data_IF_754023289423
#
_entry.id   IF_754023289423
#
_cell.length_a   1.000
_cell.length_b   1.000
_cell.length_c   1.000
_cell.angle_alpha   90.00
_cell.angle_beta   90.00
_cell.angle_gamma   90.00
#
_symmetry.space_group_name_H-M   'P 1'
#
loop_
_entity.id
_entity.type
_entity.pdbx_description
1 polymer ?
#
# COMPACT_ATOMS: atom_id res chain seq x y z
N UNK A 1 -25.19 1.23 78.42
CA UNK A 1 -24.98 0.77 77.13
C UNK A 1 -24.29 1.88 76.36
N UNK A 2 -23.31 1.68 75.74
CA UNK A 2 -22.24 2.62 75.17
C UNK A 2 -22.54 2.54 73.29
N UNK A 3 -22.63 3.60 73.41
CA UNK A 3 -23.13 3.66 71.67
C UNK A 3 -21.67 3.74 70.89
N UNK A 4 -21.55 2.70 70.14
CA UNK A 4 -20.79 3.36 68.77
C UNK A 4 -20.67 4.01 67.83
N UNK A 5 -20.06 5.68 67.87
CA UNK A 5 -19.84 6.08 67.20
C UNK A 5 -19.24 5.78 65.35
N UNK A 6 -19.84 5.18 64.51
CA UNK A 6 -20.07 4.92 63.29
C UNK A 6 -19.33 5.93 62.70
N UNK A 7 -18.00 6.42 62.83
CA UNK A 7 -17.40 7.41 61.53
C UNK A 7 -18.21 7.47 60.43
N UNK A 8 -18.72 8.52 60.23
CA UNK A 8 -19.20 8.34 58.77
C UNK A 8 -17.65 8.46 57.60
N UNK A 9 -17.82 8.14 56.31
CA UNK A 9 -16.73 8.11 55.50
C UNK A 9 -17.22 9.34 55.03
N UNK A 10 -15.57 10.12 54.91
CA UNK A 10 -15.15 11.52 54.83
C UNK A 10 -15.86 11.50 52.79
N UNK A 11 -16.67 12.48 53.05
CA UNK A 11 -17.07 13.26 51.51
C UNK A 11 -15.82 13.63 50.42
N UNK A 12 -15.97 13.31 49.72
CA UNK A 12 -14.77 13.89 48.15
C UNK A 12 -14.91 15.09 48.35
N UNK A 13 -13.55 15.76 48.42
CA UNK A 13 -13.81 17.62 48.31
C UNK A 13 -13.25 17.52 46.59
N UNK A 14 -13.79 18.76 46.18
CA UNK A 14 -13.75 19.37 45.02
C UNK A 14 -11.87 19.46 44.34
N UNK A 15 -11.44 19.49 45.38
CA UNK A 15 -10.04 19.55 44.85
C UNK A 15 -9.34 18.24 44.71
N UNK A 16 -9.53 17.02 45.46
CA UNK A 16 -9.48 15.99 45.23
C UNK A 16 -9.47 15.73 43.97
N UNK A 17 -11.27 15.94 43.36
CA UNK A 17 -11.77 15.81 41.96
C UNK A 17 -10.56 16.33 41.07
N UNK A 18 -10.02 17.80 41.38
CA UNK A 18 -9.69 18.57 40.43
C UNK A 18 -8.20 17.97 39.96
N UNK A 19 -7.65 17.78 41.14
CA UNK A 19 -6.14 17.14 41.01
C UNK A 19 -5.86 15.67 39.97
N UNK A 20 -7.30 15.23 40.09
CA UNK A 20 -6.88 13.57 39.41
C UNK A 20 -7.14 14.23 38.03
N UNK A 21 -8.37 15.27 37.80
CA UNK A 21 -8.69 15.77 36.30
C UNK A 21 -7.27 15.56 35.53
N UNK A 22 -7.00 16.75 36.30
CA UNK A 22 -5.28 16.98 35.37
C UNK A 22 -4.52 16.30 35.65
N UNK A 23 -4.17 15.23 36.54
CA UNK A 23 -2.83 14.59 36.10
C UNK A 23 -4.10 13.38 34.68
N UNK A 24 -5.15 12.97 35.02
CA UNK A 24 -5.21 12.20 33.84
C UNK A 24 -4.94 12.87 32.39
N UNK A 25 -5.39 14.12 32.46
CA UNK A 25 -5.59 15.15 31.06
C UNK A 25 -4.07 15.42 30.76
N UNK A 26 -2.90 15.29 31.85
CA UNK A 26 -1.38 15.51 31.71
C UNK A 26 -1.12 13.88 30.86
N UNK A 27 -1.35 12.69 31.90
CA UNK A 27 -1.23 11.68 31.10
C UNK A 27 -1.79 11.33 29.85
N UNK A 28 -3.16 11.89 29.37
CA UNK A 28 -3.48 11.58 27.87
C UNK A 28 -2.60 12.22 26.69
N UNK A 29 -2.35 13.67 27.38
CA UNK A 29 -1.91 14.64 26.35
C UNK A 29 -0.22 14.02 26.16
N UNK A 30 0.12 13.40 27.17
CA UNK A 30 1.43 12.57 26.25
C UNK A 30 1.20 11.53 25.23
N UNK A 31 0.25 10.84 25.53
CA UNK A 31 -0.17 9.42 25.07
C UNK A 31 -0.64 9.86 23.34
N UNK A 32 -1.24 11.09 23.45
CA UNK A 32 -1.66 11.38 21.83
C UNK A 32 -0.60 11.32 20.31
N UNK A 33 0.47 12.15 20.98
CA UNK A 33 1.26 11.46 19.17
C UNK A 33 1.69 10.29 19.64
N UNK A 34 2.02 9.75 20.04
CA UNK A 34 2.51 7.88 20.25
C UNK A 34 1.39 6.98 19.85
N UNK A 35 0.07 7.74 19.62
CA UNK A 35 -0.75 6.71 19.36
C UNK A 35 -1.13 6.85 17.40
N UNK A 36 -0.81 8.29 17.17
CA UNK A 36 -0.87 8.62 15.74
C UNK A 36 0.39 7.79 15.45
N UNK A 37 1.54 7.76 15.74
CA UNK A 37 2.61 7.25 14.98
C UNK A 37 2.28 5.37 14.71
N UNK A 38 1.76 5.28 16.40
CA UNK A 38 1.33 3.51 16.18
C UNK A 38 0.63 3.39 14.90
N UNK A 39 -0.52 3.87 15.12
CA UNK A 39 -1.36 4.14 13.79
C UNK A 39 -0.84 3.96 12.44
N UNK A 40 0.23 4.70 12.26
CA UNK A 40 0.66 4.89 11.06
C UNK A 40 1.67 3.31 10.76
N UNK A 41 2.12 3.17 11.98
CA UNK A 41 2.79 1.64 11.75
C UNK A 41 2.10 0.29 11.61
N UNK A 42 0.87 0.55 12.20
CA UNK A 42 0.00 -0.77 11.69
C UNK A 42 -0.83 -0.35 10.10
N UNK A 43 -0.80 1.08 9.99
CA UNK A 43 -1.29 0.85 8.54
C UNK A 43 -0.03 0.37 7.31
N UNK A 44 1.06 0.95 7.92
CA UNK A 44 2.43 0.15 7.05
C UNK A 44 2.66 -1.31 7.17
N UNK A 45 2.40 -2.21 7.77
CA UNK A 45 2.00 -3.48 8.89
C UNK A 45 1.12 -4.60 7.51
N UNK A 46 -0.44 -3.36 7.96
CA UNK A 46 -1.20 -4.14 6.87
C UNK A 46 -0.78 -3.78 5.75
N UNK A 47 -0.42 -3.06 4.88
CA UNK A 47 -0.09 -2.64 3.34
C UNK A 47 1.59 -3.57 3.74
N UNK A 48 2.36 -4.10 4.39
CA UNK A 48 2.85 -5.56 4.09
C UNK A 48 2.70 -6.19 3.88
N UNK A 49 1.54 -6.85 4.32
CA UNK A 49 0.91 -7.90 4.22
C UNK A 49 0.42 -8.21 3.08
N UNK A 50 -0.71 -7.36 2.83
CA UNK A 50 -1.19 -7.07 1.39
C UNK A 50 -0.31 -7.47 0.39
N UNK A 51 0.24 -6.69 0.53
CA UNK A 51 1.82 -6.36 -0.74
C UNK A 51 2.00 -8.23 -0.79
N UNK A 52 2.32 -8.43 0.06
CA UNK A 52 2.85 -10.04 0.48
C UNK A 52 1.94 -10.77 -0.63
N UNK A 53 0.62 -10.81 0.03
CA UNK A 53 -0.10 -11.66 -1.17
C UNK A 53 -0.37 -11.39 -2.35
N UNK A 54 -0.30 -10.20 -2.84
CA UNK A 54 -0.26 -9.92 -4.49
C UNK A 54 1.38 -10.37 -4.59
N UNK A 55 2.29 -9.90 -4.25
CA UNK A 55 3.62 -10.81 -4.34
C UNK A 55 3.64 -12.45 -4.88
N UNK A 56 2.91 -13.19 -3.72
CA UNK A 56 2.97 -14.55 -4.53
C UNK A 56 1.71 -14.95 -6.06
N UNK A 57 0.33 -13.91 -5.74
CA UNK A 57 0.00 -14.08 -7.35
C UNK A 57 0.71 -13.58 -7.98
N UNK A 58 1.14 -12.72 -7.80
CA UNK A 58 2.42 -12.02 -8.98
C UNK A 58 2.99 -13.44 -9.39
N UNK A 59 3.59 -14.15 -8.83
CA UNK A 59 4.53 -15.28 -9.21
C UNK A 59 3.60 -16.74 -9.59
N UNK A 60 2.89 -16.69 -8.83
CA UNK A 60 1.90 -17.82 -9.72
C UNK A 60 1.09 -17.50 -10.92
N UNK A 61 0.83 -16.14 -11.55
CA UNK A 61 0.64 -15.68 -12.96
C UNK A 61 1.79 -15.63 -13.23
N UNK A 62 3.07 -15.51 -13.13
CA UNK A 62 4.35 -15.68 -13.66
C UNK A 62 4.51 -16.92 -14.39
N UNK A 63 4.56 -17.94 -13.49
CA UNK A 63 4.44 -19.26 -13.60
C UNK A 63 3.30 -19.75 -15.02
N UNK A 64 2.31 -19.47 -14.85
CA UNK A 64 1.31 -19.84 -16.10
C UNK A 64 1.86 -19.05 -17.08
N UNK A 65 1.61 -17.37 -17.32
CA UNK A 65 1.55 -16.78 -18.40
C UNK A 65 3.23 -16.55 -18.95
N UNK A 66 4.00 -16.30 -18.02
CA UNK A 66 5.53 -16.18 -18.53
C UNK A 66 5.85 -14.89 -17.99
N UNK A 67 4.91 -14.09 -17.85
CA UNK A 67 5.41 -12.40 -17.37
C UNK A 67 4.19 -12.02 -16.39
N UNK A 68 4.72 -11.21 -15.30
CA UNK A 68 3.63 -10.20 -14.52
C UNK A 68 2.97 -9.98 -15.48
N UNK A 69 1.37 -9.36 -15.09
CA UNK A 69 0.44 -9.18 -15.59
C UNK A 69 0.97 -8.11 -16.46
N UNK A 70 0.74 -7.57 -17.92
CA UNK A 70 0.81 -6.28 -19.08
C UNK A 70 -0.28 -6.63 -20.00
N UNK A 71 0.41 -5.34 -21.08
CA UNK A 71 -0.55 -5.80 -22.13
C UNK A 71 -0.95 -6.80 -22.68
N UNK A 72 -0.06 -7.32 -22.91
CA UNK A 72 0.02 -8.90 -24.01
C UNK A 72 -0.65 -9.96 -23.34
N UNK A 73 -0.08 -10.08 -21.88
CA UNK A 73 -1.28 -11.00 -21.23
C UNK A 73 -2.54 -10.41 -20.82
N UNK A 74 -2.96 -9.86 -21.50
CA UNK A 74 -4.35 -9.28 -20.90
C UNK A 74 -5.57 -9.94 -22.03
N UNK A 75 -4.38 -9.99 -22.92
CA UNK A 75 -5.33 -11.26 -24.31
C UNK A 75 -5.70 -12.63 -23.92
N UNK A 76 -4.65 -13.13 -23.60
CA UNK A 76 -4.33 -14.68 -22.99
C UNK A 76 -5.09 -14.94 -21.45
N UNK A 77 -5.49 -13.88 -20.51
CA UNK A 77 -6.14 -14.18 -19.84
C UNK A 77 -7.65 -14.01 -20.09
N UNK A 78 -8.11 -13.59 -20.81
CA UNK A 78 -9.42 -13.18 -21.21
C UNK A 78 -9.83 -14.59 -21.63
N UNK A 79 -9.40 -14.78 -22.71
CA UNK A 79 -9.29 -16.30 -23.24
C UNK A 79 -9.50 -17.37 -22.43
N UNK A 80 -8.28 -17.60 -21.84
CA UNK A 80 -8.16 -18.47 -20.75
C UNK A 80 -9.38 -18.47 -19.53
N UNK A 81 -9.65 -17.72 -19.39
CA UNK A 81 -10.78 -17.36 -18.48
C UNK A 81 -12.23 -17.24 -18.79
N UNK A 82 -12.31 -16.40 -19.72
CA UNK A 82 -13.36 -16.09 -20.34
C UNK A 82 -14.46 -14.90 -19.59
N UNK A 83 -13.64 -14.27 -18.43
CA UNK A 83 -14.04 -13.03 -17.98
C UNK A 83 -14.55 -11.92 -18.33
N UNK A 84 -15.85 -11.33 -17.89
CA UNK A 84 -16.22 -9.97 -18.19
C UNK A 84 -15.51 -8.70 -17.70
N UNK A 85 -14.06 -9.25 -17.01
CA UNK A 85 -13.74 -7.66 -16.47
C UNK A 85 -12.90 -6.96 -17.53
N UNK A 86 -12.46 -5.78 -17.46
CA UNK A 86 -11.96 -4.95 -18.23
C UNK A 86 -10.43 -4.88 -17.82
N UNK A 87 -9.76 -5.27 -18.54
CA UNK A 87 -8.00 -5.28 -18.64
C UNK A 87 -7.30 -4.03 -20.14
N UNK A 88 -6.45 -3.54 -19.32
CA UNK A 88 -6.04 -2.63 -20.76
C UNK A 88 -6.12 -0.97 -20.26
N UNK A 89 -5.06 -0.12 -19.49
CA UNK A 89 -5.17 1.07 -19.16
C UNK A 89 -4.43 1.25 -19.15
N UNK A 90 -4.17 2.81 -18.20
CA UNK A 90 -3.05 3.11 -17.90
C UNK A 90 -2.71 3.68 -16.21
N UNK A 91 -3.61 2.82 -15.45
CA UNK A 91 -3.67 2.33 -13.99
C UNK A 91 -3.40 1.26 -13.62
N UNK A 92 -2.82 1.51 -12.29
CA UNK A 92 -2.54 -0.11 -11.37
C UNK A 92 -3.58 -1.07 -11.68
N UNK A 93 -5.01 -0.65 -11.31
CA UNK A 93 -6.23 -1.35 -11.32
C UNK A 93 -6.00 -2.27 -11.93
N UNK A 94 -5.70 -2.13 -13.73
CA UNK A 94 -6.12 -2.63 -14.94
C UNK A 94 -5.03 -3.94 -14.92
N UNK A 95 -4.29 -3.97 -14.65
CA UNK A 95 -3.14 -4.88 -14.31
C UNK A 95 -3.46 -5.87 -13.38
N UNK A 96 -3.72 -5.25 -12.13
CA UNK A 96 -4.43 -6.41 -11.00
C UNK A 96 -5.25 -7.16 -11.22
N UNK A 97 -6.46 -6.65 -11.80
CA UNK A 97 -7.64 -7.12 -12.05
C UNK A 97 -7.28 -9.06 -13.03
N UNK A 98 -6.11 -8.48 -13.72
CA UNK A 98 -5.45 -10.06 -14.23
C UNK A 98 -5.77 -10.89 -13.02
N UNK A 99 -5.39 -10.46 -12.25
CA UNK A 99 -4.17 -11.52 -10.79
C UNK A 99 -5.70 -11.94 -10.39
N UNK A 100 -6.56 -11.12 -10.38
CA UNK A 100 -8.60 -11.37 -10.03
C UNK A 100 -8.92 -12.03 -10.98
N UNK A 101 -8.76 -12.20 -12.21
CA UNK A 101 -9.27 -13.11 -13.54
C UNK A 101 -9.03 -14.44 -13.30
N UNK A 102 -7.51 -14.74 -13.42
CA UNK A 102 -6.38 -15.84 -12.98
C UNK A 102 -6.64 -16.81 -11.80
N UNK A 103 -6.64 -16.11 -10.35
CA UNK A 103 -6.93 -16.81 -9.43
C UNK A 103 -7.24 -15.88 -7.80
N UNK A 104 -6.78 -14.77 -7.87
CA UNK A 104 -6.89 -14.00 -6.81
C UNK A 104 -8.64 -13.74 -6.07
N UNK A 105 -9.41 -14.45 -5.71
CA UNK A 105 -10.81 -14.22 -5.72
C UNK A 105 -11.05 -13.63 -4.23
N UNK A 106 -10.18 -12.43 -4.37
CA UNK A 106 -10.24 -10.71 -3.24
C UNK A 106 -9.92 -9.75 -3.81
N UNK A 107 -10.41 -8.82 -3.01
CA UNK A 107 -9.77 -7.23 -3.45
C UNK A 107 -8.84 -6.73 -2.13
N UNK A 108 -9.05 -7.59 -0.99
CA UNK A 108 -8.76 -6.78 0.32
C UNK A 108 -7.10 -6.98 -0.08
N UNK A 109 -6.48 -7.67 -0.77
CA UNK A 109 -4.62 -7.71 -0.62
C UNK A 109 -4.13 -6.32 -2.00
N UNK A 110 -4.99 -5.59 -2.18
CA UNK A 110 -5.06 -4.46 -3.45
C UNK A 110 -4.72 -3.32 -2.57
N UNK A 111 -5.64 -3.40 -1.81
CA UNK A 111 -5.97 -1.92 -0.62
C UNK A 111 -4.86 -1.89 0.16
N UNK A 112 -4.34 -0.47 0.28
CA UNK A 112 -3.80 0.19 1.45
C UNK A 112 -4.02 1.34 1.44
N UNK A 113 -4.08 2.59 2.74
CA UNK A 113 -4.31 3.53 3.23
C UNK A 113 -3.48 4.29 2.35
N UNK A 114 -3.81 5.37 1.61
CA UNK A 114 -3.61 6.08 0.75
C UNK A 114 -4.18 7.75 0.63
N UNK A 115 -3.94 8.32 0.15
CA UNK A 115 -5.03 9.54 -0.34
C UNK A 115 -5.70 9.55 -1.48
N UNK A 116 -5.51 8.21 -2.40
CA UNK A 116 -6.38 7.83 -3.18
C UNK A 116 -7.33 6.25 -3.16
N UNK A 117 -6.91 5.68 -1.85
CA UNK A 117 -7.65 4.81 -1.35
C UNK A 117 -8.18 5.02 0.15
N UNK A 118 -9.29 5.41 0.43
CA UNK A 118 -10.00 6.22 1.35
C UNK A 118 -11.11 4.89 1.74
N UNK A 119 -11.17 4.50 0.72
CA UNK A 119 -12.71 2.91 1.00
C UNK A 119 -11.86 1.69 0.47
N UNK A 120 -12.26 0.97 1.76
CA UNK A 120 -11.89 -0.15 1.97
C UNK A 120 -12.61 -0.99 0.67
N UNK A 121 -11.87 -2.38 -0.37
CA UNK A 121 -12.77 -2.96 -1.13
C UNK A 121 -13.89 -3.22 -0.49
N UNK A 122 -14.87 -3.43 -1.61
CA UNK A 122 -16.51 -3.93 -0.80
C UNK A 122 -15.82 -5.74 -1.09
N UNK A 123 -15.34 -6.06 -1.65
CA UNK A 123 -14.38 -7.65 -2.19
C UNK A 123 -15.48 -7.99 -3.37
N UNK A 124 -16.12 -7.39 -4.46
CA UNK A 124 -16.56 -7.34 -5.35
C UNK A 124 -16.21 -7.47 -6.60
N UNK A 125 -15.45 -8.70 -6.68
CA UNK A 125 -14.09 -8.67 -7.42
C UNK A 125 -14.56 -9.25 -8.94
N UNK A 126 -15.85 -10.03 -9.28
CA UNK A 126 -16.40 -10.74 -10.10
C UNK A 126 -17.33 -10.26 -11.39
N UNK A 127 -17.89 -8.49 -10.35
CA UNK A 127 -18.47 -7.62 -11.65
C UNK A 127 -17.27 -6.62 -12.33
N UNK A 128 -17.98 -6.51 -13.66
CA UNK A 128 -16.79 -5.96 -14.79
C UNK A 128 -16.64 -4.49 -13.64
N UNK A 129 -17.38 -3.69 -13.49
CA UNK A 129 -17.96 -2.44 -12.93
C UNK A 129 -17.46 -2.13 -11.44
N UNK A 130 -16.86 -3.10 -11.00
CA UNK A 130 -17.15 -3.58 -9.50
C UNK A 130 -15.68 -3.08 -8.92
N UNK A 131 -15.12 -4.62 -9.79
CA UNK A 131 -13.84 -5.31 -9.36
C UNK A 131 -12.35 -4.00 -9.63
N UNK A 132 -12.10 -4.20 -8.78
CA UNK A 132 -11.14 -3.13 -8.18
C UNK A 132 -11.45 -1.78 -8.81
N UNK A 133 -12.41 -0.87 -8.33
CA UNK A 133 -13.14 0.75 -8.78
C UNK A 133 -12.21 1.60 -8.34
N UNK A 134 -12.15 2.77 -8.80
CA UNK A 134 -11.30 3.84 -8.49
C UNK A 134 -11.41 4.29 -7.42
N UNK A 135 -10.62 4.17 -6.34
CA UNK A 135 -9.89 4.51 -4.84
C UNK A 135 -10.08 3.01 -4.27
N UNK A 136 -10.20 2.40 -4.59
CA UNK A 136 -10.03 0.62 -3.46
C UNK A 136 -8.84 0.11 -3.54
N UNK A 137 -7.39 0.13 -4.72
CA UNK A 137 -6.36 0.12 -5.02
C UNK A 137 -5.32 1.12 -4.21
N UNK A 138 -4.62 0.83 -3.61
CA UNK A 138 -3.78 1.63 -2.96
C UNK A 138 -2.16 1.58 -3.10
N UNK A 139 -2.11 0.59 -4.26
CA UNK A 139 -0.67 -0.10 -5.00
C UNK A 139 -0.51 0.89 -6.02
N UNK A 140 0.81 1.14 -6.63
CA UNK A 140 1.12 1.09 -7.76
C UNK A 140 1.73 0.37 -8.03
N UNK A 141 1.61 -0.24 -9.71
CA UNK A 141 2.53 -1.11 -10.19
C UNK A 141 3.08 -0.29 -10.93
N UNK A 142 4.66 -1.29 -11.10
CA UNK A 142 5.76 -0.94 -12.13
C UNK A 142 5.93 -1.77 -13.78
N UNK A 143 5.88 -1.44 -14.53
CA UNK A 143 6.17 -1.82 -15.84
C UNK A 143 7.36 -1.70 -16.23
N UNK A 144 8.17 -2.55 -17.44
CA UNK A 144 9.39 -2.82 -17.44
C UNK A 144 9.14 -1.68 -18.90
N UNK A 145 8.32 -1.57 -19.40
CA UNK A 145 7.79 -0.32 -20.84
C UNK A 145 6.58 0.01 -20.46
N UNK A 146 6.62 0.91 -21.86
CA UNK A 146 4.81 1.19 -21.70
C UNK A 146 3.93 0.06 -22.31
N UNK A 147 4.19 -0.93 -22.19
CA UNK A 147 3.65 -2.16 -22.96
C UNK A 147 4.08 -3.54 -22.33
N UNK A 148 5.21 -3.67 -22.03
CA UNK A 148 5.75 -5.06 -21.42
C UNK A 148 6.08 -5.40 -19.77
N UNK A 149 5.07 -6.43 -19.07
CA UNK A 149 5.61 -6.26 -17.62
C UNK A 149 6.87 -6.91 -17.39
N UNK A 150 7.40 -6.87 -16.02
CA UNK A 150 8.44 -7.60 -15.38
C UNK A 150 8.33 -9.11 -15.80
N UNK A 151 8.82 -9.75 -15.19
CA UNK A 151 9.03 -11.71 -15.29
C UNK A 151 9.62 -11.68 -14.18
N UNK A 152 9.84 -12.98 -13.04
CA UNK A 152 10.34 -13.31 -12.31
C UNK A 152 12.07 -13.79 -12.74
N UNK A 153 12.41 -14.02 -14.34
CA UNK A 153 13.57 -14.06 -14.55
C UNK A 153 14.76 -12.67 -14.66
N UNK A 154 14.01 -11.40 -14.29
CA UNK A 154 14.49 -10.05 -13.86
C UNK A 154 15.71 -10.13 -13.25
N UNK A 155 16.45 -9.27 -12.41
CA UNK A 155 16.69 -8.45 -11.73
C UNK A 155 16.49 -8.51 -9.91
N UNK A 156 16.47 -9.69 -9.32
CA UNK A 156 15.54 -9.58 -7.95
C UNK A 156 15.86 -8.31 -7.55
N UNK A 157 16.67 -7.41 -7.68
CA UNK A 157 16.07 -6.38 -6.80
C UNK A 157 15.34 -5.30 -7.19
N UNK A 158 14.84 -5.37 -8.57
CA UNK A 158 13.76 -4.67 -9.55
C UNK A 158 12.59 -4.40 -8.27
N UNK A 159 11.95 -3.10 -8.19
CA UNK A 159 10.29 -3.18 -7.32
C UNK A 159 10.05 -3.41 -8.43
N UNK A 160 8.40 -3.58 -7.87
CA UNK A 160 7.62 -4.31 -8.84
C UNK A 160 6.17 -3.75 -8.50
N UNK A 161 5.96 -3.24 -7.30
CA UNK A 161 4.33 -3.13 -6.31
C UNK A 161 5.16 -1.75 -5.07
N UNK A 162 4.58 -1.18 -5.39
CA UNK A 162 4.96 0.17 -4.36
C UNK A 162 3.85 0.68 -4.00
N UNK A 163 3.77 1.66 -2.70
CA UNK A 163 2.76 2.28 -2.12
C UNK A 163 3.31 3.14 -0.98
N UNK A 164 2.93 4.40 -0.64
CA UNK A 164 2.15 5.33 -1.52
C UNK A 164 2.32 6.19 -2.22
N UNK A 165 1.73 6.26 -3.32
CA UNK A 165 2.20 7.52 -4.49
C UNK A 165 1.83 8.76 -4.19
N UNK A 166 1.92 9.88 -4.38
CA UNK A 166 1.88 11.46 -4.29
C UNK A 166 0.86 11.54 -5.28
N UNK A 167 -0.32 11.98 -5.04
CA UNK A 167 -1.04 12.43 -6.29
C UNK A 167 -1.45 11.51 -6.93
N UNK A 168 -1.35 10.37 -6.64
CA UNK A 168 -1.76 9.32 -7.96
C UNK A 168 -1.03 9.37 -9.46
N UNK A 169 0.50 10.31 -8.94
CA UNK A 169 1.06 10.64 -10.38
C UNK A 169 2.01 9.04 -10.84
N UNK A 170 2.26 9.42 -12.11
CA UNK A 170 3.28 8.77 -12.11
C UNK A 170 4.64 8.91 -12.47
N UNK A 171 4.77 10.35 -12.21
CA UNK A 171 6.31 10.78 -11.88
C UNK A 171 7.50 10.44 -10.98
N UNK A 172 6.80 9.10 -10.56
CA UNK A 172 7.74 8.38 -9.26
C UNK A 172 8.09 9.25 -8.18
N UNK A 173 6.73 10.37 -7.39
CA UNK A 173 6.74 10.62 -6.32
C UNK A 173 5.75 10.06 -5.06
N UNK A 174 6.39 10.21 -3.68
CA UNK A 174 5.51 9.08 -2.98
C UNK A 174 5.15 10.00 -1.76
N UNK A 175 4.38 9.75 -1.15
CA UNK A 175 3.74 10.29 0.16
C UNK A 175 4.24 9.82 1.09
N UNK A 176 4.74 10.64 2.18
CA UNK A 176 5.33 10.76 3.49
C UNK A 176 4.46 10.56 4.37
N UNK A 177 3.26 11.10 4.56
CA UNK A 177 2.43 11.06 5.57
C UNK A 177 1.95 9.71 6.03
N UNK A 178 1.54 9.01 5.20
CA UNK A 178 1.08 7.67 5.33
C UNK A 178 1.38 6.80 6.36
N UNK A 179 2.65 6.46 5.74
CA UNK A 179 3.56 5.40 6.67
C UNK A 179 4.48 5.82 7.50
N UNK A 180 4.84 7.12 7.87
CA UNK A 180 5.37 8.00 8.64
C UNK A 180 7.10 7.96 7.42
N UNK A 181 7.28 8.90 6.50
CA UNK A 181 8.11 8.88 5.71
C UNK A 181 8.88 7.81 5.01
N UNK A 182 8.10 6.31 4.93
CA UNK A 182 8.33 5.39 4.05
C UNK A 182 7.45 4.77 3.41
N UNK A 183 7.66 4.57 2.23
CA UNK A 183 7.41 3.39 0.93
C UNK A 183 7.37 1.89 0.94
N UNK A 184 6.54 1.54 0.91
CA UNK A 184 6.39 0.05 1.34
C UNK A 184 6.79 -0.57 -0.61
N UNK A 185 7.82 -1.37 -0.73
CA UNK A 185 8.16 -1.74 -2.02
C UNK A 185 8.42 -3.38 -1.95
N UNK A 186 7.85 -4.14 -3.06
CA UNK A 186 7.75 -5.32 -3.09
C UNK A 186 8.49 -5.35 -4.81
N UNK A 187 9.61 -6.52 -4.68
CA UNK A 187 11.30 -6.81 -5.36
C UNK A 187 10.51 -8.10 -6.13
N UNK A 188 11.01 -8.31 -7.45
CA UNK A 188 11.59 -9.49 -7.78
C UNK A 188 11.91 -10.53 -7.11
N UNK A 189 12.77 -10.22 -5.94
CA UNK A 189 12.79 -11.73 -4.78
C UNK A 189 11.95 -12.05 -3.99
N UNK A 190 10.01 -11.39 -4.30
CA UNK A 190 9.25 -11.61 -3.49
C UNK A 190 9.44 -10.87 -1.98
N UNK A 191 10.35 -10.04 -2.07
CA UNK A 191 10.77 -9.45 -0.81
C UNK A 191 9.91 -7.87 -0.21
N UNK A 192 8.94 -7.71 0.60
CA UNK A 192 8.59 -6.84 0.88
C UNK A 192 9.35 -5.76 1.99
N UNK A 193 9.66 -4.68 1.49
CA UNK A 193 10.59 -3.69 2.55
C UNK A 193 10.10 -2.53 2.84
N UNK A 194 9.78 -2.04 3.98
CA UNK A 194 9.78 -0.43 3.58
C UNK A 194 11.12 0.57 3.46
N UNK A 195 10.89 1.08 2.82
CA UNK A 195 12.28 2.00 1.96
C UNK A 195 11.93 3.49 2.31
N UNK A 196 13.21 4.05 2.97
CA UNK A 196 12.66 5.97 3.23
C UNK A 196 12.27 6.42 1.94
N UNK A 197 11.28 7.55 2.37
CA UNK A 197 11.21 8.46 1.31
C UNK A 197 11.65 9.64 1.51
N UNK A 198 12.58 10.32 0.71
CA UNK A 198 12.88 11.84 1.58
C UNK A 198 12.49 12.48 1.49
N UNK A 199 12.35 13.85 2.36
CA UNK A 199 11.12 14.36 2.18
C UNK A 199 11.23 15.89 1.47
N UNK A 200 12.47 16.13 1.01
CA UNK A 200 12.42 17.03 0.14
C UNK A 200 12.11 16.91 -1.26
N UNK A 201 12.14 16.06 -2.01
CA UNK A 201 11.90 15.71 -3.67
C UNK A 201 11.12 14.39 -3.69
N UNK A 202 10.26 13.73 -2.17
CA UNK A 202 9.37 12.67 -2.40
C UNK A 202 9.82 11.09 -3.08
N UNK A 203 11.32 11.08 -3.45
CA UNK A 203 11.82 10.24 -4.12
C UNK A 203 12.16 9.18 -2.88
N UNK A 204 11.78 7.98 -2.81
CA UNK A 204 12.44 6.44 -2.37
C UNK A 204 13.93 6.65 -2.37
N UNK A 205 14.33 6.16 -1.25
CA UNK A 205 16.05 6.33 -1.55
C UNK A 205 16.36 4.85 -1.18
N UNK A 206 17.22 4.54 -2.40
CA UNK A 206 18.11 2.88 -2.33
C UNK A 206 19.36 3.17 -2.04
N UNK A 207 19.72 4.06 -1.41
CA UNK A 207 21.16 4.13 -1.11
C UNK A 207 22.23 5.01 -2.01
N UNK A 208 23.27 5.21 -1.64
CA UNK A 208 24.61 5.44 -2.31
C UNK A 208 23.88 7.19 -3.22
N UNK A 209 23.05 7.88 -2.71
CA UNK A 209 22.68 8.81 -3.43
C UNK A 209 21.92 8.68 -4.19
N UNK A 210 21.02 7.27 -4.98
CA UNK A 210 20.47 6.91 -6.03
C UNK A 210 18.61 6.81 -5.21
N UNK A 211 17.81 6.70 -6.06
CA UNK A 211 16.19 6.30 -5.85
C UNK A 211 15.90 5.13 -6.26
N UNK A 212 14.54 5.09 -6.59
CA UNK A 212 14.00 3.80 -6.66
C UNK A 212 14.03 4.05 -8.10
N UNK A 213 14.01 4.77 -8.84
CA UNK A 213 13.76 5.13 -10.29
C UNK A 213 15.08 5.02 -11.05
N UNK A 214 16.04 5.36 -10.15
CA UNK A 214 16.94 5.50 -10.83
C UNK A 214 18.02 4.20 -12.14
N UNK A 215 18.24 4.65 -13.15
CA UNK A 215 18.83 4.09 -14.37
C UNK A 215 20.06 3.89 -14.45
N UNK A 216 20.96 3.26 -15.07
CA UNK A 216 22.43 2.85 -14.62
C UNK A 216 23.11 1.87 -14.36
N UNK A 217 24.34 2.14 -14.89
CA UNK A 217 25.39 1.07 -14.12
C UNK A 217 25.02 0.78 -12.35
N UNK A 218 25.06 -0.73 -11.49
CA UNK A 218 24.64 -0.96 -10.60
C UNK A 218 23.14 -0.24 -10.19
N UNK A 219 22.21 -0.20 -11.02
CA UNK A 219 20.63 0.01 -10.82
C UNK A 219 20.45 -1.26 -11.20
N UNK A 220 19.48 -1.89 -10.35
CA UNK A 220 18.23 -2.74 -10.70
C UNK A 220 17.87 -3.03 -12.07
N UNK A 221 17.58 -1.54 -12.36
CA UNK A 221 16.96 -1.44 -13.75
C UNK A 221 18.03 -1.37 -14.93
N UNK A 222 19.34 -1.53 -14.58
CA UNK A 222 20.69 -1.18 -15.70
C UNK A 222 20.76 -0.48 -16.52
N UNK A 223 20.58 0.13 -17.62
CA UNK A 223 21.04 0.98 -18.62
C UNK A 223 19.77 0.97 -20.14
N UNK A 224 19.54 0.00 -19.87
CA UNK A 224 18.74 -0.31 -21.34
C UNK A 224 16.95 -0.43 -20.88
N UNK A 225 16.71 -0.19 -19.85
CA UNK A 225 14.95 -0.41 -19.35
C UNK A 225 14.96 0.78 -18.87
N UNK A 226 13.98 1.48 -19.41
CA UNK A 226 12.92 2.74 -18.58
C UNK A 226 11.48 2.12 -18.24
N UNK A 227 11.86 2.19 -16.86
CA UNK A 227 10.59 1.82 -15.86
C UNK A 227 9.13 2.55 -16.04
N UNK A 228 7.95 2.10 -16.16
CA UNK A 228 6.77 3.11 -15.91
C UNK A 228 6.19 2.79 -14.57
N UNK A 229 5.55 3.58 -13.91
CA UNK A 229 5.26 3.68 -12.62
C UNK A 229 3.37 3.73 -13.13
N UNK A 230 2.68 3.06 -12.76
CA UNK A 230 0.94 2.86 -13.09
C UNK A 230 0.84 3.21 -11.49
N UNK A 231 0.05 4.03 -11.50
CA UNK A 231 -0.34 4.91 -10.22
C UNK A 231 -2.12 3.96 -10.49
N UNK A 232 -2.21 3.95 -9.09
CA UNK A 232 -3.92 3.46 -8.99
C UNK A 232 -4.89 4.48 -9.32
N UNK A 233 -5.73 4.24 -9.76
CA UNK A 233 -7.14 5.33 -10.50
C UNK A 233 -7.59 6.15 -9.48
N UNK A 234 -7.76 7.30 -9.04
CA UNK A 234 -8.08 8.13 -8.20
C UNK A 234 -9.30 8.23 -8.35
N UNK A 235 -10.24 8.30 -7.68
CA UNK A 235 -12.00 8.24 -7.36
C UNK A 235 -12.16 10.17 -8.43
N UNK A 236 -13.28 10.13 -9.38
CA UNK A 236 -13.54 11.13 -9.81
C UNK A 236 -12.46 11.45 -11.41
N UNK A 237 -12.00 10.55 -11.32
CA UNK A 237 -11.39 10.97 -12.81
C UNK A 237 -12.11 9.54 -13.67
N UNK A 238 -13.20 9.83 -14.55
CA UNK A 238 -13.46 9.16 -15.37
C UNK A 238 -13.12 8.92 -16.78
#
# INVERSE_FOLDING_TARGET
>A
MKAKYQRRPGGFTLVELLVVIVIIAALAGLSAPVILKQRKAADRTEALNNVRQIGISLFEFDAEYGSFPDNNTSEDVKEATGTALTFGGNFSNDYFRQLIAYGLKSEKPFWCKTSFSPKKPDDIYNQPTKALEAGEVGFSYIMLTQTEGQSSSGDPGRPVVVAPSYKAQTDWTFDPEFYGDKAIVLRLDNSATPMQIRTDNKYVTTGGGRYLQSVGDNTPWGTDVNPILRAPQPRGQN
#
